data_IF_101771858710
#
_entry.id   IF_101771858710
#
_cell.length_a   1.000
_cell.length_b   1.000
_cell.length_c   1.000
_cell.angle_alpha   90.00
_cell.angle_beta   90.00
_cell.angle_gamma   90.00
#
_symmetry.space_group_name_H-M   'P 1'
#
loop_
_entity.id
_entity.type
_entity.pdbx_description
1 polymer ?
#
# COMPACT_ATOMS: atom_id res chain seq x y z
N UNK A 1 24.03 4.86 -4.04
CA UNK A 1 23.35 5.96 -4.18
C UNK A 1 21.70 5.25 -4.08
N UNK A 2 21.15 5.90 -3.19
CA UNK A 2 19.86 5.58 -2.58
C UNK A 2 18.81 6.17 -3.53
N UNK A 3 18.42 5.96 -4.41
CA UNK A 3 17.29 5.96 -5.74
C UNK A 3 16.04 5.93 -4.75
N UNK A 4 16.02 7.54 -3.92
CA UNK A 4 14.87 7.92 -3.45
C UNK A 4 14.26 8.98 -4.64
N UNK A 5 12.82 8.12 -4.94
CA UNK A 5 12.25 9.00 -5.99
C UNK A 5 12.38 10.30 -5.87
N UNK A 6 12.64 10.90 -7.40
CA UNK A 6 12.50 12.70 -6.94
C UNK A 6 11.34 12.60 -6.31
N UNK A 7 12.07 13.41 -5.12
CA UNK A 7 10.09 14.00 -4.31
C UNK A 7 9.29 14.89 -5.22
N UNK A 8 9.72 15.45 -5.97
CA UNK A 8 9.21 16.35 -6.75
C UNK A 8 8.09 15.51 -8.02
N UNK A 9 8.00 14.31 -8.22
CA UNK A 9 7.17 13.69 -9.48
C UNK A 9 6.31 13.16 -8.51
N UNK A 10 6.28 12.40 -7.48
CA UNK A 10 5.42 11.50 -6.26
C UNK A 10 5.26 11.93 -4.98
N UNK A 11 4.87 13.17 -4.90
CA UNK A 11 4.30 13.53 -3.84
C UNK A 11 2.94 13.77 -3.56
N UNK A 12 1.98 13.36 -4.53
CA UNK A 12 0.72 13.84 -4.58
C UNK A 12 0.08 12.34 -3.86
N UNK A 13 -0.96 12.32 -3.27
CA UNK A 13 -1.79 11.46 -2.76
C UNK A 13 -3.27 11.40 -3.58
N UNK A 14 -4.12 10.62 -3.66
CA UNK A 14 -5.16 11.12 -4.25
C UNK A 14 -6.32 12.03 -3.96
N UNK A 15 -6.43 12.76 -3.02
CA UNK A 15 -6.64 14.18 -3.15
C UNK A 15 -5.80 15.59 -3.95
N UNK A 16 -4.97 14.77 -4.62
CA UNK A 16 -4.40 16.18 -5.18
C UNK A 16 -3.28 16.95 -4.17
N UNK A 17 -2.86 16.56 -2.68
CA UNK A 17 -2.46 17.34 -1.63
C UNK A 17 -1.17 16.26 -1.29
N UNK A 18 -0.06 17.05 -0.65
CA UNK A 18 1.38 16.19 -0.41
C UNK A 18 0.58 14.86 0.27
N UNK A 19 1.68 13.91 -0.33
CA UNK A 19 1.70 12.59 0.44
C UNK A 19 2.23 12.47 1.72
N UNK A 20 0.87 11.70 2.83
CA UNK A 20 1.77 11.43 4.07
C UNK A 20 1.99 10.19 3.86
N UNK A 21 2.90 10.06 5.01
CA UNK A 21 3.60 8.89 5.37
C UNK A 21 2.49 7.76 5.73
N UNK A 22 3.04 6.25 5.20
CA UNK A 22 1.98 5.41 5.63
C UNK A 22 2.17 4.63 6.71
N UNK A 23 3.25 4.15 7.30
CA UNK A 23 3.85 4.00 8.28
C UNK A 23 5.64 3.80 8.58
N UNK A 24 6.28 4.08 9.77
CA UNK A 24 7.57 3.52 9.88
C UNK A 24 7.58 2.78 11.16
N UNK A 25 6.89 1.97 11.58
CA UNK A 25 7.05 1.05 12.20
C UNK A 25 6.02 -0.16 12.45
N UNK A 26 5.96 -1.02 11.51
CA UNK A 26 6.82 -1.95 10.38
C UNK A 26 7.08 -0.72 9.47
N UNK A 27 8.04 -0.34 8.71
CA UNK A 27 9.03 0.70 8.02
C UNK A 27 8.10 -0.09 6.68
N UNK A 28 7.81 0.77 6.24
CA UNK A 28 6.69 0.09 4.75
C UNK A 28 7.23 0.81 3.22
N UNK A 29 6.80 0.98 2.03
CA UNK A 29 7.38 1.26 0.87
C UNK A 29 7.88 0.73 0.18
N UNK A 30 8.22 0.32 -1.15
CA UNK A 30 8.51 -0.33 -1.79
C UNK A 30 10.64 0.59 -1.50
N UNK A 31 10.98 1.75 -1.38
CA UNK A 31 11.85 1.97 -1.16
C UNK A 31 12.34 1.92 0.24
N UNK A 32 11.36 1.48 0.89
CA UNK A 32 11.60 1.39 2.73
C UNK A 32 11.72 2.66 3.20
N UNK A 33 10.94 3.27 3.10
CA UNK A 33 11.11 4.74 3.49
C UNK A 33 9.45 5.63 4.28
N UNK A 34 8.76 4.24 4.23
CA UNK A 34 7.25 4.71 4.76
C UNK A 34 6.46 5.50 4.11
N UNK A 35 6.74 5.56 3.34
CA UNK A 35 5.97 6.16 2.22
C UNK A 35 5.61 5.38 0.86
N UNK A 36 3.98 5.27 0.19
CA UNK A 36 3.76 4.61 -0.65
C UNK A 36 4.29 5.08 -1.90
N UNK A 37 5.70 5.73 -1.91
CA UNK A 37 6.00 6.02 -3.46
C UNK A 37 6.35 4.78 -4.12
N UNK A 38 6.60 5.28 -5.11
CA UNK A 38 6.57 4.01 -6.39
C UNK A 38 7.29 4.45 -7.72
N UNK A 39 8.34 3.76 -8.23
CA UNK A 39 8.31 3.90 -9.53
C UNK A 39 8.52 2.91 -11.25
N UNK A 40 8.69 3.21 -11.96
CA UNK A 40 8.50 2.42 -13.33
C UNK A 40 9.32 0.89 -12.40
N UNK A 41 9.87 0.89 -12.12
CA UNK A 41 10.51 -0.04 -11.77
C UNK A 41 10.01 -1.45 -10.35
N UNK A 42 9.33 -0.64 -9.66
CA UNK A 42 7.60 -1.26 -9.06
C UNK A 42 6.56 -1.63 -9.49
N UNK A 43 6.68 -2.70 -10.71
CA UNK A 43 6.18 -3.17 -11.11
C UNK A 43 4.30 -3.80 -10.65
N UNK A 44 4.75 -3.89 -9.60
CA UNK A 44 3.65 -4.08 -8.05
C UNK A 44 2.54 -3.15 -7.69
N UNK A 45 3.34 -2.02 -8.48
CA UNK A 45 2.56 -0.39 -7.75
C UNK A 45 2.61 -0.29 -6.21
N UNK A 46 3.35 -0.44 -5.06
CA UNK A 46 3.13 -0.61 -4.00
C UNK A 46 2.46 1.15 -3.28
N UNK A 47 1.20 1.00 -4.28
CA UNK A 47 0.77 3.12 -3.99
C UNK A 47 -0.10 2.85 -2.54
N UNK A 48 -0.93 1.86 -2.76
CA UNK A 48 -2.28 1.69 -1.18
C UNK A 48 -1.57 1.32 0.01
N UNK A 49 -1.32 2.56 0.75
CA UNK A 49 -2.00 2.47 2.17
C UNK A 49 -2.96 2.00 3.00
N UNK A 50 -2.54 0.42 3.22
CA UNK A 50 -3.57 -0.25 3.87
C UNK A 50 -3.44 -0.62 5.01
N UNK A 51 -4.80 -0.48 6.03
CA UNK A 51 -4.51 -1.14 7.02
C UNK A 51 -5.32 -2.73 7.48
N UNK A 52 -3.82 -3.44 7.46
CA UNK A 52 -3.75 -4.89 7.24
C UNK A 52 -5.23 -5.06 8.36
N UNK A 53 -6.18 -6.37 7.97
CA UNK A 53 -7.10 -6.83 8.43
C UNK A 53 -6.77 -8.43 8.46
N UNK A 54 -7.36 -9.31 9.69
CA UNK A 54 -6.99 -10.26 9.62
C UNK A 54 -7.75 -11.12 8.28
N UNK A 55 -9.12 -11.02 7.54
CA UNK A 55 -9.99 -10.80 7.12
C UNK A 55 -9.16 -10.69 5.73
N UNK A 56 -8.24 -9.49 5.23
CA UNK A 56 -7.15 -9.16 4.20
C UNK A 56 -5.95 -10.22 3.95
N UNK A 57 -5.05 -10.41 5.49
CA UNK A 57 -3.95 -11.06 5.28
C UNK A 57 -4.18 -12.68 4.95
N UNK A 58 -5.47 -13.07 5.71
CA UNK A 58 -6.08 -14.25 5.08
C UNK A 58 -6.22 -14.82 3.50
N UNK A 59 -7.19 -13.83 2.69
CA UNK A 59 -7.46 -13.51 1.77
C UNK A 59 -6.37 -13.65 0.96
N UNK A 60 -5.40 -12.37 0.83
CA UNK A 60 -3.87 -12.21 -0.02
C UNK A 60 -3.03 -13.19 0.32
N UNK A 61 -3.04 -13.95 1.15
CA UNK A 61 -2.05 -15.48 1.52
C UNK A 61 -3.05 -16.37 0.68
N UNK A 62 -4.29 -16.70 0.55
CA UNK A 62 -4.96 -17.69 -0.42
C UNK A 62 -4.60 -17.43 -1.78
N UNK A 63 -4.64 -16.62 -2.25
CA UNK A 63 -4.20 -16.17 -3.45
C UNK A 63 -2.53 -15.80 -4.00
N UNK A 64 -2.02 -16.58 -3.28
CA UNK A 64 -0.24 -16.35 -3.29
C UNK A 64 0.34 -15.11 -3.15
N UNK A 65 -0.19 -14.07 -2.34
CA UNK A 65 0.51 -12.83 -1.33
C UNK A 65 0.45 -12.91 -0.23
N UNK A 66 1.20 -13.98 0.29
CA UNK A 66 1.78 -14.02 1.62
C UNK A 66 2.22 -12.72 2.22
N UNK A 67 1.87 -12.29 2.83
CA UNK A 67 1.91 -10.84 4.22
C UNK A 67 2.03 -10.89 5.52
N UNK A 68 1.83 -12.58 5.63
CA UNK A 68 1.97 -12.59 7.41
C UNK A 68 3.49 -13.10 7.64
N UNK A 69 4.18 -14.31 6.92
CA UNK A 69 5.20 -15.15 6.93
C UNK A 69 6.42 -13.70 6.89
N UNK A 70 7.08 -13.75 7.87
CA UNK A 70 8.38 -13.19 7.91
C UNK A 70 9.61 -13.40 6.59
N UNK A 71 10.26 -12.47 6.43
CA UNK A 71 11.23 -12.70 5.27
C UNK A 71 12.64 -12.03 5.65
N UNK A 72 12.53 -12.47 7.12
CA UNK A 72 14.39 -11.89 7.72
C UNK A 72 15.46 -11.33 6.46
N UNK A 73 15.52 -12.06 5.57
CA UNK A 73 16.55 -11.87 4.08
C UNK A 73 16.53 -10.57 3.55
N UNK A 74 15.16 -10.28 3.18
CA UNK A 74 15.08 -8.90 2.71
C UNK A 74 14.39 -8.09 3.80
N UNK A 75 14.32 -8.62 5.01
CA UNK A 75 13.69 -7.38 5.84
C UNK A 75 12.50 -7.18 5.87
N UNK A 76 11.54 -8.12 5.41
CA UNK A 76 9.99 -7.88 5.57
C UNK A 76 9.76 -9.03 7.40
N UNK A 77 8.77 -8.11 8.22
CA UNK A 77 9.10 -8.59 9.46
C UNK A 77 7.57 -9.77 9.36
N UNK A 78 6.71 -9.86 8.48
CA UNK A 78 5.46 -10.17 8.48
C UNK A 78 4.30 -9.31 9.46
N UNK A 79 3.34 -8.87 8.52
CA UNK A 79 2.46 -8.23 8.83
C UNK A 79 0.72 -9.21 9.93
N UNK A 80 0.94 -7.71 10.56
CA UNK A 80 -0.52 -8.43 11.44
C UNK A 80 -1.70 -7.30 11.48
N UNK A 81 -2.69 -7.72 12.22
CA UNK A 81 -3.76 -6.87 12.02
C UNK A 81 -3.43 -5.55 12.83
N UNK A 82 -4.18 -4.25 12.22
CA UNK A 82 -3.96 -3.08 12.45
C UNK A 82 -2.62 -2.67 12.23
N UNK A 83 -1.44 -3.27 11.43
CA UNK A 83 -0.63 -2.38 10.72
C UNK A 83 -0.81 -1.71 9.46
N UNK A 84 -0.01 -1.28 9.23
CA UNK A 84 -0.57 0.11 7.84
C UNK A 84 1.00 -0.47 6.77
N UNK A 85 0.54 -0.88 5.96
CA UNK A 85 1.46 -1.00 4.70
C UNK A 85 1.12 -0.77 3.54
N UNK A 86 2.20 -0.49 2.38
CA UNK A 86 1.72 0.12 1.12
C UNK A 86 1.78 -1.91 0.59
N UNK A 87 0.58 -1.60 -0.10
CA UNK A 87 0.14 -3.01 -1.10
C UNK A 87 0.40 -2.54 -2.61
N UNK A 88 0.35 -3.17 -3.30
CA UNK A 88 0.42 -2.93 -4.82
C UNK A 88 -1.19 -2.99 -5.06
N UNK A 89 -1.70 -1.64 -5.45
CA UNK A 89 -3.22 -1.97 -6.35
C UNK A 89 -3.82 -2.44 -6.50
N UNK A 90 -3.05 -3.71 -7.36
CA UNK A 90 -3.86 -4.90 -8.13
C UNK A 90 -4.13 -5.55 -7.11
N UNK A 91 -3.29 -5.85 -5.88
CA UNK A 91 -3.96 -6.74 -4.75
C UNK A 91 -5.08 -5.71 -4.11
N UNK A 92 -4.81 -4.94 -3.64
CA UNK A 92 -6.12 -4.31 -3.18
C UNK A 92 -7.48 -4.23 -4.12
N UNK A 93 -7.44 -4.07 -5.43
CA UNK A 93 -8.53 -4.24 -6.11
C UNK A 93 -9.17 -5.70 -6.12
N UNK A 94 -7.70 -6.65 -7.02
CA UNK A 94 -8.55 -8.04 -6.39
C UNK A 94 -9.17 -8.39 -4.88
N UNK A 95 -8.78 -7.83 -3.90
CA UNK A 95 -9.31 -8.22 -2.47
C UNK A 95 -10.99 -7.12 -2.85
N UNK A 96 -11.11 -6.13 -3.30
CA UNK A 96 -11.91 -5.02 -2.92
C UNK A 96 -13.22 -6.13 -3.85
N UNK A 97 -12.86 -6.60 -5.00
CA UNK A 97 -13.73 -7.21 -6.04
C UNK A 97 -14.29 -8.59 -5.44
N UNK A 98 -13.57 -9.00 -3.82
CA UNK A 98 -13.46 -10.27 -3.31
C UNK A 98 -14.04 -10.31 -2.13
N UNK A 99 -14.79 -9.09 -2.22
CA UNK A 99 -15.32 -8.39 -0.92
C UNK A 99 -14.27 -8.18 0.73
N UNK A 100 -13.19 -8.75 0.24
CA UNK A 100 -11.88 -8.63 1.54
C UNK A 100 -11.22 -7.22 1.95
N UNK A 101 -11.34 -6.50 0.93
CA UNK A 101 -10.59 -4.77 0.71
C UNK A 101 -10.48 -4.40 2.15
N UNK A 102 -9.13 -3.72 2.55
CA UNK A 102 -8.38 -3.21 3.74
C UNK A 102 -9.07 -1.91 3.36
N UNK A 103 -9.22 -1.22 4.63
CA UNK A 103 -9.40 -0.27 4.95
C UNK A 103 -8.13 1.00 4.30
N UNK A 104 -8.16 1.35 4.23
CA UNK A 104 -7.14 2.90 3.35
C UNK A 104 -7.19 3.88 4.38
N UNK A 105 -5.51 4.70 4.10
CA UNK A 105 -5.15 5.73 4.88
C UNK A 105 -4.77 6.50 3.77
N UNK A 106 -6.05 7.24 3.17
CA UNK A 106 -6.22 7.79 1.81
C UNK A 106 -5.10 9.21 1.43
N UNK A 107 -4.75 9.54 2.49
CA UNK A 107 -3.63 10.81 2.82
C UNK A 107 -2.63 10.26 2.26
N UNK A 108 -2.38 9.10 2.83
CA UNK A 108 -1.12 8.22 2.39
C UNK A 108 -0.86 7.60 0.82
N UNK A 109 -2.05 7.34 0.69
CA UNK A 109 -1.94 6.54 -1.42
C UNK A 109 -1.70 7.07 -2.24
N UNK A 110 -1.11 6.90 -2.99
CA UNK A 110 -0.24 7.80 -4.32
C UNK A 110 -1.45 8.15 -5.55
N UNK A 111 -1.13 9.32 -5.74
CA UNK A 111 -2.51 9.48 -6.60
C UNK A 111 -3.01 9.06 -8.01
N UNK A 112 -2.27 7.58 -8.82
CA UNK A 112 -1.90 7.19 -9.29
C UNK A 112 -2.66 5.30 -9.11
N UNK A 113 -3.09 5.81 -8.01
CA UNK A 113 -4.14 4.83 -7.11
C UNK A 113 -5.41 4.75 -8.37
N UNK A 114 -5.60 6.25 -8.62
CA UNK A 114 -6.59 6.80 -9.61
C UNK A 114 -7.47 5.98 -10.83
N UNK A 115 -5.94 5.78 -11.29
CA UNK A 115 -5.78 5.08 -12.73
C UNK A 115 -6.67 3.81 -12.42
N UNK A 116 -6.94 3.27 -11.07
CA UNK A 116 -7.05 1.80 -11.17
C UNK A 116 -8.62 1.67 -10.53
N UNK A 117 -9.09 2.58 -9.37
CA UNK A 117 -10.03 2.58 -8.38
C UNK A 117 -10.49 3.81 -7.94
N UNK A 118 -11.62 4.59 -8.70
CA UNK A 118 -12.35 6.21 -8.73
C UNK A 118 -12.35 6.18 -7.10
N UNK A 119 -12.31 7.37 -7.06
CA UNK A 119 -12.10 8.14 -5.75
C UNK A 119 -13.30 7.99 -4.46
N UNK A 120 -14.26 7.95 -5.46
CA UNK A 120 -15.71 7.83 -4.61
C UNK A 120 -15.54 6.38 -3.89
N UNK A 121 -15.00 5.11 -4.35
CA UNK A 121 -14.93 3.60 -4.46
C UNK A 121 -13.91 3.67 -2.99
N UNK A 122 -12.72 4.36 -3.28
CA UNK A 122 -11.69 4.94 -2.08
C UNK A 122 -11.86 5.21 -1.24
N UNK A 123 -12.80 5.94 -0.86
CA UNK A 123 -13.60 6.86 -0.01
C UNK A 123 -14.25 6.05 0.97
N UNK A 124 -15.04 5.22 0.44
CA UNK A 124 -15.61 4.46 1.49
C UNK A 124 -14.99 2.92 2.40
N UNK A 125 -13.75 2.92 1.83
CA UNK A 125 -12.43 2.62 2.56
C UNK A 125 -11.93 3.24 3.39
N UNK A 126 -11.82 4.89 3.45
CA UNK A 126 -10.84 5.53 4.51
C UNK A 126 -10.93 4.92 5.97
N UNK A 127 -10.24 5.49 6.31
CA UNK A 127 -9.68 5.85 7.83
C UNK A 127 -9.19 6.89 8.25
#
# INVERSE_FOLDING_TARGET
MFIHPDPKINRLNVFGDALASCCFDPITGYFRNGFCHTATTDLGQHTVCAKMSADFLNFSQKIGNDLITPLPEIGFPGLKPGDFWCICVTRWVEAYEAGHAPKLKLQACHQSVLSYVPLDILMDFAV
#
